data_IF_030747719640
#
_entry.id   IF_030747719640
#
_cell.length_a   1.000
_cell.length_b   1.000
_cell.length_c   1.000
_cell.angle_alpha   90.00
_cell.angle_beta   90.00
_cell.angle_gamma   90.00
#
_symmetry.space_group_name_H-M   'P 1'
#
loop_
_entity.id
_entity.type
_entity.pdbx_description
1 polymer ?
#
# COMPACT_ATOMS: atom_id res chain seq x y z
N UNK A 1 3.40 -4.22 -51.67
CA UNK A 1 3.53 -4.13 -50.32
C UNK A 1 2.72 -2.96 -49.13
N UNK A 2 2.49 -2.16 -49.62
CA UNK A 2 1.52 -1.31 -48.94
C UNK A 2 0.40 -1.49 -47.93
N UNK A 3 -0.28 -2.76 -47.92
CA UNK A 3 -1.17 -3.36 -47.06
C UNK A 3 -0.69 -4.32 -45.92
N UNK A 4 0.79 -4.58 -45.84
CA UNK A 4 1.22 -5.36 -44.69
C UNK A 4 1.60 -4.44 -43.46
N UNK A 5 2.10 -2.78 -43.90
CA UNK A 5 2.23 -2.22 -43.15
C UNK A 5 1.08 -1.79 -41.72
N UNK A 6 -0.24 -1.74 -42.65
CA UNK A 6 -1.63 -1.42 -41.41
C UNK A 6 -1.75 -2.30 -40.81
N UNK A 7 -1.57 -3.83 -40.92
CA UNK A 7 -1.36 -4.89 -40.10
C UNK A 7 -0.84 -4.61 -38.78
N UNK A 8 0.55 -4.99 -38.88
CA UNK A 8 1.75 -4.61 -37.91
C UNK A 8 1.20 -3.47 -37.27
N UNK A 9 0.69 -2.37 -37.19
CA UNK A 9 0.44 -1.25 -36.54
C UNK A 9 -0.88 -1.76 -35.53
N UNK A 10 -1.98 -2.43 -35.89
CA UNK A 10 -3.04 -3.11 -35.19
C UNK A 10 -2.72 -3.95 -34.12
N UNK A 11 -1.41 -4.64 -33.90
CA UNK A 11 -0.65 -5.43 -33.26
C UNK A 11 0.01 -4.64 -31.97
N UNK A 12 0.33 -3.94 -32.71
CA UNK A 12 1.19 -3.31 -31.57
C UNK A 12 0.18 -2.31 -30.42
N UNK A 13 -0.97 -1.79 -31.39
CA UNK A 13 -2.18 -1.36 -30.11
C UNK A 13 -2.53 -2.25 -29.45
N UNK A 14 -3.39 -3.87 -29.71
CA UNK A 14 -3.59 -4.56 -28.78
C UNK A 14 -2.44 -5.11 -27.67
N UNK A 15 -1.45 -5.53 -28.11
CA UNK A 15 -0.19 -5.82 -26.86
C UNK A 15 0.04 -4.67 -26.47
N UNK A 16 -0.13 -3.24 -25.74
CA UNK A 16 -0.05 -2.44 -25.12
C UNK A 16 -1.20 -2.56 -23.80
N UNK A 17 -2.50 -3.21 -24.05
CA UNK A 17 -3.58 -2.94 -22.99
C UNK A 17 -3.51 -4.01 -22.33
N UNK A 18 -2.59 -5.07 -22.08
CA UNK A 18 -2.58 -6.20 -21.51
C UNK A 18 -1.40 -5.93 -20.14
N UNK A 19 -0.38 -4.86 -19.94
CA UNK A 19 0.12 -4.61 -19.43
C UNK A 19 -0.06 -3.93 -17.38
N UNK A 20 -1.78 -3.88 -17.19
CA UNK A 20 -2.25 -3.35 -16.13
C UNK A 20 -2.94 -4.34 -15.11
N UNK A 21 -2.94 -5.73 -15.33
CA UNK A 21 -3.28 -6.66 -14.79
C UNK A 21 -2.35 -7.39 -13.96
N UNK A 22 -2.77 -6.34 -12.61
CA UNK A 22 -1.97 -7.44 -11.57
C UNK A 22 -0.66 -6.94 -10.48
N UNK A 23 -1.59 -5.14 -10.24
CA UNK A 23 -1.46 -4.86 -8.95
C UNK A 23 -2.80 -5.02 -8.19
N UNK A 24 -2.88 -6.44 -7.33
CA UNK A 24 -3.76 -6.05 -5.92
C UNK A 24 -3.54 -4.66 -5.28
N UNK A 25 -4.81 -4.65 -4.94
CA UNK A 25 -4.66 -3.40 -4.41
C UNK A 25 -4.20 -3.50 -3.07
N UNK A 26 -3.13 -2.77 -2.58
CA UNK A 26 -2.13 -2.80 -1.54
C UNK A 26 -2.79 -2.93 -0.12
N UNK A 27 -2.96 -3.90 0.51
CA UNK A 27 -4.06 -4.10 1.57
C UNK A 27 -3.59 -4.16 2.75
N UNK A 28 -3.12 -3.42 3.58
CA UNK A 28 -2.83 -3.04 4.96
C UNK A 28 -2.90 -3.98 6.07
N UNK A 29 -4.76 -5.19 6.26
CA UNK A 29 -4.70 -5.68 7.07
C UNK A 29 -4.03 -6.90 6.99
N UNK A 30 -3.06 -7.02 5.90
CA UNK A 30 -2.48 -8.46 5.54
C UNK A 30 -1.19 -7.73 5.70
N UNK A 31 -1.13 -7.08 6.11
CA UNK A 31 0.55 -6.77 6.08
C UNK A 31 0.48 -6.54 7.74
N UNK A 32 1.97 -7.03 8.36
CA UNK A 32 2.82 -6.76 9.49
C UNK A 32 2.78 -5.06 9.63
N UNK A 33 2.01 -4.81 11.02
CA UNK A 33 1.65 -3.36 11.29
C UNK A 33 2.52 -2.87 12.15
N UNK A 34 3.18 -1.69 12.19
CA UNK A 34 4.44 -1.21 12.62
C UNK A 34 3.83 0.40 13.06
N UNK A 35 4.54 0.91 14.22
CA UNK A 35 4.20 2.07 14.73
C UNK A 35 5.65 2.60 15.58
N UNK A 36 5.74 4.41 15.29
CA UNK A 36 7.04 5.05 15.38
C UNK A 36 6.90 5.38 16.70
N UNK A 37 7.90 5.35 17.68
CA UNK A 37 7.61 5.70 18.44
C UNK A 37 9.27 5.90 19.04
N UNK A 38 9.42 7.52 19.46
CA UNK A 38 11.09 7.86 19.60
C UNK A 38 12.19 7.55 18.90
N UNK A 39 11.32 7.47 17.44
CA UNK A 39 12.11 7.63 15.92
C UNK A 39 12.28 5.95 15.68
N UNK A 40 11.68 5.19 16.49
CA UNK A 40 12.07 3.62 15.74
C UNK A 40 10.57 3.14 15.48
N UNK A 41 10.59 1.70 14.74
CA UNK A 41 9.50 1.18 13.95
C UNK A 41 9.48 -0.04 15.42
N UNK A 42 8.72 -0.16 15.87
CA UNK A 42 8.01 -1.47 16.82
C UNK A 42 6.24 -2.23 16.23
N UNK A 43 6.43 -3.57 16.12
CA UNK A 43 5.70 -4.11 15.88
C UNK A 43 4.23 -3.40 16.64
N UNK A 44 3.04 -3.53 15.75
CA UNK A 44 1.90 -2.63 16.26
C UNK A 44 1.07 -3.48 16.70
N UNK A 45 1.12 -5.23 16.22
CA UNK A 45 0.28 -6.31 16.43
C UNK A 45 -1.06 -6.43 15.64
N UNK A 46 -1.98 -7.08 16.02
CA UNK A 46 -3.31 -7.29 15.04
C UNK A 46 -4.32 -6.44 15.23
N UNK A 47 -4.51 -5.44 14.08
CA UNK A 47 -5.37 -4.90 14.39
C UNK A 47 -7.22 -4.86 14.90
N UNK A 48 -7.77 -4.09 15.50
CA UNK A 48 -9.33 -4.64 16.19
C UNK A 48 -8.98 -5.45 17.36
N UNK A 49 -7.54 -6.12 17.80
CA UNK A 49 -7.35 -6.75 18.78
C UNK A 49 -6.42 -6.36 19.57
N UNK A 50 -5.01 -6.10 18.85
CA UNK A 50 -4.06 -5.42 19.95
C UNK A 50 -4.29 -3.54 19.72
N UNK A 51 -4.68 -3.01 18.60
CA UNK A 51 -4.55 -1.51 18.22
C UNK A 51 -5.84 -1.18 17.54
N UNK A 52 -6.21 -0.32 17.97
CA UNK A 52 -7.10 0.60 16.75
C UNK A 52 -6.12 1.70 15.60
N UNK A 53 -6.58 2.58 15.09
CA UNK A 53 -6.16 3.65 14.32
C UNK A 53 -7.83 4.63 14.47
N UNK A 54 -7.31 5.80 15.98
CA UNK A 54 -8.44 6.40 16.07
C UNK A 54 -8.76 8.34 15.72
N UNK A 55 -9.67 8.43 16.10
CA UNK A 55 -9.62 10.30 15.80
C UNK A 55 -8.25 10.63 16.31
N UNK A 56 -7.49 11.39 16.46
CA UNK A 56 -6.30 12.17 16.63
C UNK A 56 -5.96 13.65 16.53
N UNK A 57 -5.57 14.28 17.14
CA UNK A 57 -5.17 15.61 17.10
C UNK A 57 -4.59 15.76 15.78
N UNK A 58 -3.84 14.73 14.85
CA UNK A 58 -3.26 14.78 13.82
C UNK A 58 -3.61 13.87 13.05
N UNK A 59 -5.07 14.30 12.21
CA UNK A 59 -5.73 12.85 11.47
C UNK A 59 -4.48 12.78 10.22
N UNK A 60 -3.62 13.79 9.35
CA UNK A 60 -2.51 13.63 8.79
C UNK A 60 -1.60 13.13 9.32
N UNK A 61 -1.22 12.28 9.99
CA UNK A 61 -0.14 11.94 10.72
C UNK A 61 -0.18 9.71 10.83
N UNK A 62 0.60 9.43 10.23
CA UNK A 62 0.83 8.19 9.76
C UNK A 62 0.22 7.40 11.33
N UNK A 63 -0.71 6.84 11.62
CA UNK A 63 -1.11 5.52 12.73
C UNK A 63 -0.20 4.55 12.81
N UNK A 64 -0.14 3.65 11.56
CA UNK A 64 0.90 2.49 10.95
C UNK A 64 1.40 3.00 9.88
N UNK A 65 2.33 2.43 9.50
CA UNK A 65 3.54 1.71 8.75
C UNK A 65 3.58 0.87 8.51
N UNK A 66 3.82 -0.26 7.50
CA UNK A 66 4.29 -1.25 6.58
C UNK A 66 6.20 -1.21 6.37
N UNK A 67 6.77 -2.55 6.10
CA UNK A 67 7.59 -2.86 5.48
C UNK A 67 7.88 -2.92 4.17
N UNK A 68 7.84 -2.52 3.53
CA UNK A 68 7.91 -2.73 1.96
C UNK A 68 9.00 -3.74 1.57
N UNK A 69 10.11 -3.87 2.31
CA UNK A 69 11.45 -4.80 2.35
C UNK A 69 12.63 -3.57 2.28
N UNK A 70 12.27 -2.53 2.26
CA UNK A 70 13.14 -1.61 1.84
C UNK A 70 13.41 -0.48 2.98
N UNK A 71 12.01 0.09 3.44
CA UNK A 71 11.70 1.47 3.98
C UNK A 71 10.19 0.79 4.79
N UNK A 72 10.45 1.71 6.08
CA UNK A 72 8.30 1.80 6.14
C UNK A 72 7.74 2.79 5.79
N UNK A 73 6.94 2.38 5.27
CA UNK A 73 5.82 3.88 4.59
C UNK A 73 4.36 3.64 5.35
N UNK A 74 3.93 4.58 5.06
CA UNK A 74 2.58 4.88 6.10
C UNK A 74 1.22 4.07 5.35
N UNK A 75 0.62 2.98 6.36
CA UNK A 75 -0.23 2.22 5.85
C UNK A 75 -1.95 3.16 6.13
N UNK A 76 -1.89 3.40 7.40
CA UNK A 76 -3.45 3.83 7.64
C UNK A 76 -3.01 5.21 8.46
N UNK A 77 -4.32 6.57 8.54
CA UNK A 77 -3.74 7.57 9.48
C UNK A 77 -4.54 7.47 10.56
N UNK A 78 -3.92 8.75 11.22
CA UNK A 78 -5.14 8.94 12.80
C UNK A 78 -3.92 8.49 14.39
N UNK A 79 -4.46 8.78 15.17
CA UNK A 79 -3.98 8.15 16.33
C UNK A 79 -3.83 6.54 16.75
N UNK A 80 -2.42 6.05 16.92
CA UNK A 80 -2.78 4.25 17.20
C UNK A 80 -2.99 4.71 18.84
N UNK A 81 -3.93 3.90 18.93
CA UNK A 81 -4.97 3.57 20.34
C UNK A 81 -4.36 1.99 20.85
N UNK A 82 -3.71 1.75 21.35
CA UNK A 82 -3.49 0.13 21.83
C UNK A 82 -4.70 -0.05 22.63
N UNK A 83 -5.58 -1.27 22.58
CA UNK A 83 -6.16 -1.97 23.07
C UNK A 83 -6.34 -2.55 24.56
N UNK A 84 -4.67 -2.88 25.11
CA UNK A 84 -4.19 -3.57 25.90
C UNK A 84 -3.03 -2.78 26.33
#
# INVERSE_FOLDING_TARGET
MKKIRFTLFALAILAGITAAVGQEPFDCAKQTQYYLYQGQFYPAGVENVDFICGPGADWDMPCTYYYDGTKYRPCKYGKILFLR
#
